data_IF_117618797213
#
_entry.id   IF_117618797213
#
_cell.length_a   1.000
_cell.length_b   1.000
_cell.length_c   1.000
_cell.angle_alpha   90.00
_cell.angle_beta   90.00
_cell.angle_gamma   90.00
#
_symmetry.space_group_name_H-M   'P 1'
#
loop_
_entity.id
_entity.type
_entity.pdbx_description
1 polymer ?
#
# COMPACT_ATOMS: atom_id res chain seq x y z
N UNK A 1 14.47 24.23 17.62
CA UNK A 1 14.29 24.24 16.53
C UNK A 1 14.24 22.70 16.63
N UNK A 2 13.62 21.83 15.78
CA UNK A 2 13.91 20.28 15.67
C UNK A 2 15.55 19.89 14.83
N UNK A 3 15.85 19.41 15.35
CA UNK A 3 17.19 18.89 15.06
C UNK A 3 17.15 18.34 13.20
N UNK A 4 18.08 18.61 12.52
CA UNK A 4 17.81 18.51 11.23
C UNK A 4 17.68 17.05 11.07
N UNK A 5 17.93 16.10 11.49
CA UNK A 5 18.04 14.55 11.37
C UNK A 5 16.24 14.15 11.55
N UNK A 6 15.42 15.18 12.24
CA UNK A 6 14.20 14.82 12.94
C UNK A 6 13.52 15.24 11.56
N UNK A 7 13.36 16.55 10.75
CA UNK A 7 13.18 17.26 9.92
C UNK A 7 13.36 16.24 8.61
N UNK A 8 14.66 15.51 8.17
CA UNK A 8 14.27 14.71 7.43
C UNK A 8 13.64 13.07 7.58
N UNK A 9 13.75 12.87 8.46
CA UNK A 9 12.96 11.58 8.80
C UNK A 9 11.41 12.03 8.55
N UNK A 10 10.97 13.01 9.09
CA UNK A 10 9.32 13.38 8.86
C UNK A 10 8.80 13.91 7.62
N UNK A 11 10.37 14.31 6.83
CA UNK A 11 9.34 14.55 5.28
C UNK A 11 9.51 13.27 4.39
N UNK A 12 10.42 12.23 4.83
CA UNK A 12 10.62 11.35 4.21
C UNK A 12 9.36 9.94 4.31
N UNK A 13 8.74 10.27 5.66
CA UNK A 13 7.67 9.30 6.15
C UNK A 13 6.29 10.04 5.29
N UNK A 14 6.41 11.59 5.90
CA UNK A 14 5.05 12.37 4.54
C UNK A 14 5.40 11.56 2.90
N UNK A 15 6.37 11.71 2.32
CA UNK A 15 6.33 11.53 1.07
C UNK A 15 6.22 10.23 0.94
N UNK A 16 6.97 8.90 1.54
CA UNK A 16 6.41 7.52 1.76
C UNK A 16 4.67 7.40 1.87
N UNK A 17 4.17 8.15 2.91
CA UNK A 17 2.80 8.17 2.93
C UNK A 17 1.82 8.23 2.42
N UNK A 18 2.31 9.78 1.31
CA UNK A 18 1.64 9.81 -0.04
C UNK A 18 1.70 9.18 -1.23
N UNK A 19 3.01 8.34 -1.26
CA UNK A 19 3.40 7.15 -2.41
C UNK A 19 2.12 6.30 -2.04
N UNK A 20 2.32 5.77 -0.55
CA UNK A 20 1.40 4.87 -0.25
C UNK A 20 0.05 4.83 -0.72
N UNK A 21 -0.77 5.74 -0.01
CA UNK A 21 -1.76 6.20 -0.58
C UNK A 21 -2.23 5.93 -1.84
N UNK A 22 -1.25 6.50 -2.98
CA UNK A 22 -1.68 6.43 -4.15
C UNK A 22 -1.81 5.20 -4.48
N UNK A 23 -0.43 4.52 -4.14
CA UNK A 23 -0.77 2.70 -4.46
C UNK A 23 -1.79 2.09 -4.17
N UNK A 24 -2.41 2.40 -2.78
CA UNK A 24 -3.33 1.11 -2.41
C UNK A 24 -4.80 1.86 -3.16
N UNK A 25 -4.80 2.80 -3.46
CA UNK A 25 -5.62 3.71 -4.25
C UNK A 25 -5.77 3.19 -5.74
N UNK A 26 -4.72 2.67 -6.71
CA UNK A 26 -4.52 1.46 -7.27
C UNK A 26 -5.06 0.18 -7.12
N UNK A 27 -4.45 -0.54 -6.41
CA UNK A 27 -4.88 -1.65 -5.76
C UNK A 27 -6.58 -1.99 -5.96
N UNK A 28 -6.97 -0.79 -4.96
CA UNK A 28 -8.60 -0.85 -4.91
C UNK A 28 -8.78 -0.86 -6.52
N UNK A 29 -8.59 -0.15 -6.82
CA UNK A 29 -9.53 0.08 -8.06
C UNK A 29 -9.35 -1.03 -9.17
N UNK A 30 -7.86 -1.74 -8.93
CA UNK A 30 -8.29 -2.75 -9.93
C UNK A 30 -8.93 -3.75 -9.20
N UNK A 31 -9.26 -3.71 -8.02
CA UNK A 31 -9.39 -5.09 -7.53
C UNK A 31 -11.01 -4.93 -7.52
N UNK A 32 -11.64 -3.70 -7.91
CA UNK A 32 -12.87 -3.48 -7.98
C UNK A 32 -13.04 -4.04 -9.53
N UNK A 33 -12.43 -3.50 -10.25
CA UNK A 33 -12.58 -4.22 -11.69
C UNK A 33 -12.87 -5.38 -11.65
N UNK A 34 -11.39 -6.12 -10.86
CA UNK A 34 -11.39 -7.66 -11.04
C UNK A 34 -12.85 -8.20 -10.58
N UNK A 35 -13.58 -8.09 -8.77
CA UNK A 35 -14.38 -8.95 -8.47
C UNK A 35 -15.95 -7.81 -8.65
N UNK A 36 -15.68 -6.71 -9.61
CA UNK A 36 -17.10 -6.53 -10.22
C UNK A 36 -17.71 -6.05 -9.18
N UNK A 37 -16.87 -5.19 -7.95
CA UNK A 37 -17.74 -4.36 -7.07
C UNK A 37 -18.52 -5.12 -5.96
N UNK A 38 -17.53 -6.51 -6.00
CA UNK A 38 -18.18 -7.40 -4.85
C UNK A 38 -16.80 -7.25 -3.93
N UNK A 39 -16.46 -6.50 -3.29
CA UNK A 39 -15.59 -6.53 -2.23
C UNK A 39 -15.58 -7.02 -0.85
N UNK A 40 -17.17 -6.79 -0.33
CA UNK A 40 -17.43 -6.83 1.08
C UNK A 40 -18.23 -7.79 0.95
N UNK A 41 -18.23 -8.50 2.13
CA UNK A 41 -18.86 -10.06 2.27
C UNK A 41 -20.39 -9.15 3.00
N UNK A 42 -21.48 -10.71 2.97
CA UNK A 42 -23.05 -10.06 3.89
C UNK A 42 -22.80 -9.39 4.76
N UNK A 43 -21.74 -10.03 6.01
CA UNK A 43 -21.52 -9.17 7.41
C UNK A 43 -21.11 -7.87 7.57
N UNK A 44 -20.24 -7.49 6.83
CA UNK A 44 -19.76 -6.49 6.54
C UNK A 44 -20.61 -5.06 6.17
N UNK A 45 -21.54 -5.51 4.79
CA UNK A 45 -22.68 -4.83 4.51
C UNK A 45 -23.70 -4.94 5.46
N UNK A 46 -23.77 -5.77 5.89
CA UNK A 46 -24.83 -5.71 7.11
C UNK A 46 -24.37 -4.68 7.89
N UNK A 47 -23.32 -4.16 8.64
CA UNK A 47 -22.61 -3.51 9.28
C UNK A 47 -21.93 -2.18 8.49
N UNK A 48 -22.18 -1.80 7.17
CA UNK A 48 -21.69 -1.36 6.84
C UNK A 48 -20.66 -0.28 6.65
N UNK A 49 -19.48 -1.54 6.46
CA UNK A 49 -18.41 -1.53 6.15
C UNK A 49 -17.66 -1.01 5.02
N UNK A 50 -17.10 0.35 4.57
CA UNK A 50 -16.96 0.57 3.41
C UNK A 50 -15.67 -0.78 3.06
N UNK A 51 -15.23 -0.47 1.94
CA UNK A 51 -14.63 -1.36 1.19
C UNK A 51 -13.18 -1.17 1.23
N UNK A 52 -13.01 0.11 1.05
CA UNK A 52 -11.68 0.88 1.57
C UNK A 52 -11.05 0.40 3.22
N UNK A 53 -11.92 0.23 3.69
CA UNK A 53 -11.37 0.40 5.36
C UNK A 53 -10.62 -1.33 5.09
N UNK A 54 -10.59 -1.83 4.26
CA UNK A 54 -10.60 -3.46 4.33
C UNK A 54 -8.77 -3.24 3.34
N UNK A 55 -8.48 -2.55 2.83
CA UNK A 55 -7.31 -2.09 2.36
C UNK A 55 -6.35 -1.51 2.99
N UNK A 56 -7.10 -0.47 4.45
CA UNK A 56 -6.40 0.51 4.95
C UNK A 56 -6.04 -0.28 6.62
N UNK A 57 -7.10 -1.17 6.56
CA UNK A 57 -7.03 -1.46 7.78
C UNK A 57 -6.29 -2.85 8.29
N UNK A 58 -6.47 -3.31 9.42
CA UNK A 58 -6.09 -4.89 10.08
C UNK A 58 -6.35 -5.94 9.21
N UNK A 59 -5.26 -6.99 9.23
CA UNK A 59 -5.48 -8.00 8.26
C UNK A 59 -6.93 -8.86 8.87
N UNK A 60 -6.54 -9.32 9.80
CA UNK A 60 -7.58 -9.81 10.87
C UNK A 60 -9.33 -9.26 10.57
N UNK A 61 -9.01 -7.77 10.80
CA UNK A 61 -10.66 -7.09 10.13
C UNK A 61 -10.73 -6.91 8.58
N UNK A 62 -9.65 -7.54 7.82
CA UNK A 62 -10.21 -7.00 6.09
C UNK A 62 -10.44 -8.77 5.63
N UNK A 63 -10.04 -9.68 5.97
CA UNK A 63 -10.39 -10.61 5.68
C UNK A 63 -11.64 -11.47 6.73
N UNK A 64 -12.10 -10.72 7.63
CA UNK A 64 -13.22 -11.24 8.52
C UNK A 64 -14.43 -10.45 7.45
N UNK A 65 -14.65 -9.56 6.89
CA UNK A 65 -15.31 -8.54 5.97
C UNK A 65 -15.29 -8.85 4.80
N UNK A 66 -14.07 -9.13 4.19
CA UNK A 66 -13.83 -9.70 2.73
C UNK A 66 -14.95 -10.19 2.28
N UNK A 67 -15.36 -10.08 1.12
CA UNK A 67 -15.92 -11.32 0.09
C UNK A 67 -15.19 -12.35 -0.22
N UNK A 68 -15.63 -13.62 -0.70
CA UNK A 68 -15.18 -14.58 -1.21
C UNK A 68 -13.94 -13.99 -2.33
N UNK A 69 -14.44 -13.29 -3.34
CA UNK A 69 -13.75 -12.77 -4.61
C UNK A 69 -12.45 -11.81 -4.42
N UNK A 70 -12.29 -11.15 -3.38
CA UNK A 70 -11.26 -10.47 -2.58
C UNK A 70 -10.53 -11.30 -2.08
N UNK A 71 -10.87 -12.61 -1.13
CA UNK A 71 -9.94 -13.11 -0.62
C UNK A 71 -9.10 -14.04 -1.57
N UNK A 72 -9.83 -14.63 -2.29
CA UNK A 72 -8.96 -15.25 -3.77
C UNK A 72 -8.39 -14.38 -4.43
N UNK A 73 -8.48 -13.03 -4.62
CA UNK A 73 -7.82 -11.68 -5.21
C UNK A 73 -6.53 -11.73 -4.66
N UNK A 74 -6.87 -11.59 -3.64
CA UNK A 74 -5.12 -11.16 -2.23
C UNK A 74 -4.53 -12.34 -2.19
N UNK A 75 -5.13 -13.89 -2.45
CA UNK A 75 -4.46 -15.11 -2.46
C UNK A 75 -3.33 -14.83 -3.86
N UNK A 76 -3.58 -14.16 -5.27
CA UNK A 76 -2.88 -14.30 -6.21
C UNK A 76 -1.97 -12.87 -6.10
N UNK A 77 -2.62 -11.88 -5.88
CA UNK A 77 -1.84 -9.98 -6.40
C UNK A 77 -1.14 -10.36 -5.01
N UNK A 78 -1.69 -10.33 -3.62
CA UNK A 78 -0.81 -10.39 -2.18
C UNK A 78 -1.76 -8.95 -1.86
N UNK A 79 -1.67 -8.78 -0.45
CA UNK A 79 -1.95 -7.80 0.39
C UNK A 79 -1.32 -6.78 0.53
N UNK A 80 -1.26 -5.68 -0.14
CA UNK A 80 -0.67 -4.55 0.14
C UNK A 80 -0.39 -3.87 1.62
N UNK A 81 0.33 -3.98 2.24
CA UNK A 81 0.71 -3.31 3.65
C UNK A 81 1.42 -2.18 3.62
N UNK A 82 1.33 -1.54 4.73
CA UNK A 82 2.49 -0.20 4.91
C UNK A 82 3.49 -0.99 5.05
N UNK A 83 4.16 -1.61 5.83
CA UNK A 83 5.69 -1.94 6.32
C UNK A 83 5.95 -2.79 4.77
N UNK A 84 5.47 -3.76 4.18
CA UNK A 84 5.63 -4.32 3.10
C UNK A 84 6.41 -2.41 1.65
N UNK A 85 5.48 -1.99 1.73
CA UNK A 85 5.29 -0.94 0.78
C UNK A 85 6.27 -0.29 1.36
N UNK A 86 6.98 0.07 2.35
CA UNK A 86 8.12 1.14 3.36
C UNK A 86 9.78 0.29 3.02
N UNK A 87 9.53 -1.20 2.53
CA UNK A 87 10.66 -2.07 2.80
C UNK A 87 10.80 -2.16 0.73
N UNK A 88 9.51 -2.00 0.21
CA UNK A 88 9.73 -1.72 -1.34
C UNK A 88 10.47 -0.62 -1.80
N UNK A 89 10.02 0.50 -1.08
CA UNK A 89 10.04 2.30 -1.52
C UNK A 89 11.22 2.45 -1.13
N UNK A 90 11.67 2.11 -0.04
CA UNK A 90 13.54 2.02 0.64
C UNK A 90 14.16 1.41 -0.80
N UNK A 91 14.24 0.39 -0.66
CA UNK A 91 14.65 -0.67 -1.89
C UNK A 91 14.77 0.40 -3.25
N UNK A 92 13.98 0.59 -3.59
CA UNK A 92 13.64 1.77 -5.05
C UNK A 92 14.42 2.95 -5.17
N UNK A 93 14.54 3.69 -4.11
CA UNK A 93 15.47 4.42 -3.52
C UNK A 93 17.06 4.40 -3.57
N UNK A 94 17.29 3.34 -3.10
CA UNK A 94 18.38 2.51 -2.96
C UNK A 94 18.98 2.50 -4.33
N UNK A 95 17.64 1.65 -4.73
CA UNK A 95 18.80 1.76 -6.61
C UNK A 95 18.92 2.58 -7.53
N UNK A 96 18.02 3.46 -7.30
CA UNK A 96 18.08 4.62 -7.82
C UNK A 96 19.79 5.60 -7.84
N UNK A 97 19.66 5.55 -5.92
CA UNK A 97 21.26 5.98 -5.95
C UNK A 97 22.27 5.15 -6.46
N UNK A 98 22.53 3.88 -6.27
CA UNK A 98 23.65 2.96 -6.72
C UNK A 98 23.24 3.04 -8.17
N UNK A 99 22.40 3.59 -9.14
CA UNK A 99 22.44 3.82 -10.51
C UNK A 99 23.09 5.18 -11.08
N UNK A 100 22.75 6.11 -9.79
CA UNK A 100 23.51 7.45 -10.16
C UNK A 100 24.96 7.37 -10.29
N UNK A 101 25.38 6.86 -8.78
CA UNK A 101 26.61 6.57 -8.78
C UNK A 101 27.50 5.76 -9.96
N UNK A 102 26.41 4.82 -10.31
CA UNK A 102 27.36 3.70 -11.68
C UNK A 102 27.56 4.83 -12.86
N UNK A 103 26.63 5.63 -13.17
CA UNK A 103 26.39 6.49 -14.52
C UNK A 103 27.16 7.73 -14.35
N UNK A 104 27.23 8.16 -13.26
CA UNK A 104 27.82 9.48 -12.67
C UNK A 104 29.90 9.52 -13.03
N UNK A 105 29.94 8.05 -12.56
CA UNK A 105 31.46 7.70 -12.86
C UNK A 105 31.85 7.43 -14.10
N UNK A 106 31.38 7.60 -15.10
CA UNK A 106 31.43 7.27 -16.40
C UNK A 106 31.71 8.32 -17.64
N UNK A 107 31.53 9.57 -16.97
CA UNK A 107 32.30 10.75 -17.72
C UNK A 107 33.75 11.29 -17.55
#
# INVERSE_FOLDING_TARGET
MSSLIYGIASDLWRDMKADYAERLEQVFQQADNDCHGYLVNKAGRAQHISAWNLFSGSESYAYRYASRELVDWWAEHGRLTLSAFEAQWLNSRGQEHAYDEQWGASN
#
